data_IF_621266205957
#
_entry.id   IF_621266205957
#
_cell.length_a   1.000
_cell.length_b   1.000
_cell.length_c   1.000
_cell.angle_alpha   90.00
_cell.angle_beta   90.00
_cell.angle_gamma   90.00
#
_symmetry.space_group_name_H-M   'P 1'
#
loop_
_entity.id
_entity.type
_entity.pdbx_description
1 polymer ?
#
# COMPACT_ATOMS: atom_id res chain seq x y z
N UNK A 1 1.94 -1.25 21.80
CA UNK A 1 0.51 -1.25 22.10
C UNK A 1 0.18 0.40 21.23
N UNK A 2 0.21 1.64 21.85
CA UNK A 2 -0.49 3.08 21.46
C UNK A 2 -0.51 3.36 20.01
N UNK A 3 0.36 2.53 19.22
CA UNK A 3 0.01 2.85 17.95
C UNK A 3 -0.89 1.18 17.53
N UNK A 4 -0.73 0.43 18.18
CA UNK A 4 -2.13 -0.12 17.18
C UNK A 4 -3.14 0.06 17.59
N UNK A 5 -3.86 1.02 18.86
CA UNK A 5 -5.24 1.69 18.83
C UNK A 5 -5.03 2.50 17.85
N UNK A 6 -4.18 3.05 17.04
CA UNK A 6 -4.21 4.41 16.58
C UNK A 6 -4.45 3.85 15.07
N UNK A 7 -4.00 2.74 14.99
CA UNK A 7 -3.95 2.40 13.51
C UNK A 7 -5.35 1.79 12.95
N UNK A 8 -5.94 1.33 13.99
CA UNK A 8 -7.40 0.42 14.19
C UNK A 8 -8.29 1.66 14.16
N UNK A 9 -8.21 2.64 14.49
CA UNK A 9 -9.12 4.13 14.39
C UNK A 9 -8.55 4.31 12.91
N UNK A 10 -7.53 4.40 12.33
CA UNK A 10 -7.73 5.14 11.03
C UNK A 10 -8.16 3.98 10.05
N UNK A 11 -8.16 3.38 10.13
CA UNK A 11 -8.97 1.87 9.00
C UNK A 11 -10.92 2.03 9.48
N UNK A 12 -10.58 2.57 10.18
CA UNK A 12 -12.18 3.35 10.40
C UNK A 12 -12.77 4.20 9.26
N UNK A 13 -11.82 4.70 8.67
CA UNK A 13 -12.48 5.23 7.84
C UNK A 13 -12.13 5.00 6.62
N UNK A 14 -13.33 5.00 5.34
CA UNK A 14 -13.70 4.10 4.34
C UNK A 14 -12.60 5.20 2.93
N UNK A 15 -11.70 6.52 3.64
CA UNK A 15 -11.04 7.40 2.42
C UNK A 15 -9.62 7.00 3.02
N UNK A 16 -9.34 5.81 3.66
CA UNK A 16 -7.36 6.11 4.26
C UNK A 16 -7.25 4.32 3.47
N UNK A 17 -6.41 4.11 3.18
CA UNK A 17 -5.60 3.14 3.02
C UNK A 17 -4.16 2.98 3.74
N UNK A 18 -4.50 1.82 4.39
CA UNK A 18 -3.28 1.70 5.15
C UNK A 18 -2.43 0.82 4.53
N UNK A 19 -1.22 0.47 4.46
CA UNK A 19 0.05 -0.05 4.07
C UNK A 19 1.32 0.03 4.75
N UNK A 20 1.48 -1.73 4.48
CA UNK A 20 2.23 -2.38 5.23
C UNK A 20 3.80 -2.56 4.33
N UNK A 21 4.74 -2.47 5.14
CA UNK A 21 6.00 -2.44 4.27
C UNK A 21 6.88 -4.23 4.03
N UNK A 22 7.28 -4.21 2.22
CA UNK A 22 7.63 -5.34 2.10
C UNK A 22 8.89 -5.43 1.66
N UNK A 23 9.77 -6.08 1.72
CA UNK A 23 11.31 -6.25 1.54
C UNK A 23 10.95 -7.63 0.41
N UNK A 24 12.22 -7.06 -0.48
CA UNK A 24 12.16 -7.67 -1.81
C UNK A 24 12.15 -8.92 -2.25
N UNK A 25 12.15 -9.86 -0.81
CA UNK A 25 11.48 -11.17 -1.42
C UNK A 25 10.25 -11.77 -1.12
N UNK A 26 9.22 -10.71 -0.95
CA UNK A 26 8.01 -10.58 -0.53
C UNK A 26 7.43 -10.94 0.64
N UNK A 27 8.16 -10.86 1.83
CA UNK A 27 7.91 -11.03 3.26
C UNK A 27 7.70 -9.25 3.54
N UNK A 28 7.26 -8.85 5.24
CA UNK A 28 6.72 -8.26 5.59
C UNK A 28 8.36 -7.71 6.43
N UNK A 29 8.96 -6.93 6.05
CA UNK A 29 9.74 -5.98 6.87
C UNK A 29 9.36 -6.52 8.52
N UNK A 30 10.47 -6.62 8.89
CA UNK A 30 10.41 -6.89 10.71
C UNK A 30 9.99 -5.24 11.53
N UNK A 31 9.79 -4.44 10.98
CA UNK A 31 9.04 -3.27 11.59
C UNK A 31 7.76 -2.96 10.80
N UNK A 32 7.67 -3.62 9.79
CA UNK A 32 6.43 -3.59 9.94
C UNK A 32 4.63 -3.68 10.56
N UNK A 33 3.87 -2.87 10.31
CA UNK A 33 2.54 -3.04 11.17
C UNK A 33 2.26 -4.17 10.27
N UNK A 34 1.29 -5.23 10.60
CA UNK A 34 0.89 -6.43 10.30
C UNK A 34 -0.69 -6.16 10.89
N UNK A 35 -1.90 -6.98 10.01
CA UNK A 35 -3.03 -7.48 10.86
C UNK A 35 -4.33 -7.43 9.75
N UNK A 36 -5.02 -8.35 9.37
CA UNK A 36 -5.89 -8.54 8.12
C UNK A 36 -7.33 -7.23 8.47
N UNK A 37 -7.31 -7.04 9.79
CA UNK A 37 -8.30 -5.78 10.18
C UNK A 37 -7.90 -4.57 10.18
N UNK A 38 -6.89 -4.14 10.29
CA UNK A 38 -6.07 -2.71 10.45
C UNK A 38 -5.02 -2.35 9.16
N UNK A 39 -4.48 -3.18 8.42
CA UNK A 39 -4.03 -2.83 7.36
C UNK A 39 -4.59 -3.70 5.65
N UNK A 40 -4.54 -2.81 4.82
CA UNK A 40 -5.18 -2.80 4.08
C UNK A 40 -4.50 -3.58 2.69
N UNK A 41 -3.40 -2.97 2.56
CA UNK A 41 -2.33 -3.64 1.29
C UNK A 41 -1.15 -3.71 1.68
N UNK A 42 -0.21 -4.61 1.14
CA UNK A 42 1.19 -4.32 0.91
C UNK A 42 1.85 -3.83 0.21
N UNK A 43 3.13 -3.31 -0.04
CA UNK A 43 3.89 -2.60 -0.92
C UNK A 43 5.79 -2.44 -0.74
N UNK A 44 6.30 -2.69 -1.14
CA UNK A 44 7.47 -2.53 -1.14
C UNK A 44 8.12 -0.57 -0.63
N UNK A 45 9.17 -1.22 0.49
CA UNK A 45 9.29 -0.06 1.21
C UNK A 45 10.62 -0.53 2.11
N UNK A 46 11.32 -1.15 1.29
CA UNK A 46 12.66 -1.39 2.32
C UNK A 46 13.80 -1.16 0.76
N UNK A 47 15.04 -0.34 1.40
CA UNK A 47 15.88 0.15 0.80
C UNK A 47 15.37 0.67 -0.95
N UNK A 48 14.57 1.50 -0.64
CA UNK A 48 14.24 2.53 -1.34
C UNK A 48 14.53 3.86 -1.77
N UNK A 49 15.02 4.03 -2.94
CA UNK A 49 16.11 4.81 -3.30
C UNK A 49 14.61 6.36 -3.71
N UNK A 50 14.92 7.25 -3.20
CA UNK A 50 14.45 8.90 -3.30
C UNK A 50 14.76 9.75 -3.36
N UNK A 51 14.52 10.96 -3.86
CA UNK A 51 15.18 12.07 -3.07
C UNK A 51 14.52 12.28 -2.18
N UNK A 52 15.96 13.30 -1.43
CA UNK A 52 16.05 14.19 -0.31
C UNK A 52 16.46 15.44 -0.11
N UNK A 53 16.48 16.33 0.95
CA UNK A 53 16.97 17.68 1.12
C UNK A 53 18.35 17.82 0.33
N UNK A 54 18.62 19.26 -0.21
CA UNK A 54 19.63 19.44 -0.64
C UNK A 54 20.29 18.67 -2.14
N UNK A 55 19.62 18.84 -2.74
CA UNK A 55 19.69 17.82 -4.51
C UNK A 55 20.16 16.69 -4.22
N UNK A 56 20.07 15.90 -3.29
CA UNK A 56 20.81 14.72 -2.94
C UNK A 56 19.72 13.08 -3.07
N UNK A 57 20.33 11.94 -3.00
CA UNK A 57 19.27 10.31 -3.30
C UNK A 57 19.70 10.28 -1.92
N UNK A 58 18.68 9.21 -1.44
CA UNK A 58 19.12 8.06 -0.21
C UNK A 58 18.32 6.83 -0.28
N UNK A 59 18.89 6.28 0.19
CA UNK A 59 17.75 4.92 0.61
C UNK A 59 17.45 4.88 2.00
N UNK A 60 16.12 4.42 1.92
CA UNK A 60 15.29 4.29 3.30
C UNK A 60 14.56 3.70 3.11
N UNK A 61 14.37 3.17 4.37
CA UNK A 61 13.63 1.85 4.78
C UNK A 61 12.16 2.16 5.66
N UNK A 62 11.18 1.89 5.30
CA UNK A 62 9.90 2.20 6.08
C UNK A 62 8.56 2.01 5.47
N UNK A 63 7.38 1.82 6.41
CA UNK A 63 6.06 2.09 5.94
C UNK A 63 6.13 3.35 5.48
N UNK A 64 6.93 4.17 5.24
CA UNK A 64 6.76 5.76 5.08
C UNK A 64 7.78 5.77 3.58
N UNK A 65 7.81 4.62 3.14
CA UNK A 65 8.40 4.52 1.64
C UNK A 65 7.49 3.54 0.72
N UNK A 66 7.16 2.68 2.03
CA UNK A 66 5.62 1.77 1.20
C UNK A 66 3.87 2.51 0.85
N UNK A 67 4.14 3.07 1.76
CA UNK A 67 2.70 4.22 1.08
C UNK A 67 2.91 5.29 0.12
N UNK A 68 3.98 5.69 -0.54
CA UNK A 68 3.85 6.63 -1.27
C UNK A 68 3.84 5.79 -2.87
N UNK A 69 3.98 4.30 -2.96
CA UNK A 69 3.95 3.29 -4.02
C UNK A 69 2.13 3.47 -4.42
N UNK A 70 1.54 3.22 -3.36
CA UNK A 70 0.43 2.91 -3.09
C UNK A 70 -0.73 4.61 -3.78
N UNK A 71 -0.19 5.37 -3.29
CA UNK A 71 -0.25 7.10 -3.18
C UNK A 71 -0.36 6.64 -5.03
N UNK A 72 1.38 7.28 -5.50
CA UNK A 72 1.10 7.16 -7.23
C UNK A 72 0.57 5.87 -7.69
N UNK A 73 0.40 4.83 -7.40
CA UNK A 73 -0.77 3.76 -8.19
C UNK A 73 -2.15 4.59 -8.23
N UNK A 74 -2.84 5.14 -7.08
CA UNK A 74 -4.33 5.89 -6.96
C UNK A 74 -4.10 7.19 -7.99
N UNK A 75 -3.35 7.33 -7.78
CA UNK A 75 -3.32 8.94 -9.12
C UNK A 75 -3.17 8.34 -10.35
N UNK A 76 -2.31 6.82 -10.42
CA UNK A 76 -2.36 6.88 -12.03
C UNK A 76 -3.76 6.19 -12.02
N UNK A 77 -4.29 5.61 -11.16
CA UNK A 77 -5.86 5.18 -11.68
C UNK A 77 -7.16 6.81 -11.80
N UNK A 78 -6.71 7.54 -10.91
CA UNK A 78 -7.60 9.23 -11.79
C UNK A 78 -6.89 9.55 -12.82
N UNK A 79 -5.43 9.63 -13.06
CA UNK A 79 -5.38 10.08 -14.43
C UNK A 79 -5.89 9.02 -15.32
N UNK A 80 -6.04 8.24 -14.73
CA UNK A 80 -6.53 7.09 -16.28
C UNK A 80 -8.58 7.08 -16.67
N UNK A 81 -9.30 7.05 -15.15
CA UNK A 81 -10.35 7.14 -14.94
C UNK A 81 -10.62 7.94 -13.51
N UNK A 82 -10.72 9.78 -14.13
CA UNK A 82 -11.18 10.62 -13.26
C UNK A 82 -12.58 10.65 -12.64
N UNK A 83 -13.27 9.67 -12.96
CA UNK A 83 -14.65 10.00 -12.23
C UNK A 83 -14.68 9.31 -11.25
N UNK A 84 -13.66 8.09 -11.35
CA UNK A 84 -13.37 6.95 -10.11
C UNK A 84 -13.94 7.40 -8.50
N UNK A 85 -14.71 7.27 -8.04
CA UNK A 85 -14.92 7.43 -6.47
C UNK A 85 -13.57 7.17 -5.16
N UNK A 86 -13.17 7.98 -4.72
CA UNK A 86 -12.30 7.64 -3.50
C UNK A 86 -12.48 5.66 -3.08
N UNK A 87 -13.36 5.61 -2.78
CA UNK A 87 -14.07 4.15 -2.60
C UNK A 87 -14.12 2.93 -3.81
N UNK A 88 -13.85 3.57 -5.14
CA UNK A 88 -13.59 2.45 -6.47
C UNK A 88 -12.11 2.89 -6.51
N UNK A 89 -11.35 3.69 -6.39
CA UNK A 89 -10.19 3.45 -6.55
C UNK A 89 -9.28 2.56 -5.32
N UNK A 90 -10.03 2.81 -3.87
CA UNK A 90 -9.54 1.47 -2.68
C UNK A 90 -10.02 0.33 -3.30
N UNK A 91 -11.15 0.05 -3.77
CA UNK A 91 -11.45 -1.16 -4.00
C UNK A 91 -10.62 -2.09 -5.14
N UNK A 92 -10.39 -1.21 -6.27
CA UNK A 92 -9.54 -1.63 -7.47
C UNK A 92 -8.31 -1.85 -6.75
N UNK A 93 -7.56 -1.13 -6.10
CA UNK A 93 -6.40 -0.96 -5.28
C UNK A 93 -5.80 -3.07 -4.50
N UNK A 94 -7.16 -3.30 -3.98
CA UNK A 94 -7.38 -4.09 -2.59
C UNK A 94 -7.51 -5.55 -3.97
N UNK A 95 -8.56 -5.13 -4.71
CA UNK A 95 -8.90 -6.56 -5.17
C UNK A 95 -7.83 -6.90 -6.30
N UNK A 96 -7.28 -5.97 -7.09
CA UNK A 96 -6.15 -6.24 -8.15
C UNK A 96 -4.71 -6.59 -7.24
N UNK A 97 -4.80 -6.67 -5.70
CA UNK A 97 -3.34 -7.03 -4.98
C UNK A 97 -3.31 -8.27 -5.59
N UNK A 98 -1.97 -8.38 -6.02
CA UNK A 98 -1.12 -9.65 -6.36
C UNK A 98 -0.87 -10.48 -5.04
N UNK A 99 -1.94 -11.73 -4.67
CA UNK A 99 -1.69 -12.80 -3.57
C UNK A 99 -0.13 -12.95 -3.32
N UNK A 100 0.03 -13.21 -2.03
CA UNK A 100 0.86 -13.93 -1.76
C UNK A 100 0.91 -14.49 -0.16
N UNK A 101 1.30 -16.05 -0.19
CA UNK A 101 1.37 -16.72 1.00
C UNK A 101 1.01 -15.94 1.87
N UNK A 102 2.75 -14.90 1.92
CA UNK A 102 3.17 -14.82 3.23
C UNK A 102 2.77 -13.88 3.72
N UNK A 103 1.12 -13.38 3.16
CA UNK A 103 0.66 -11.77 3.00
C UNK A 103 -1.04 -12.33 3.68
N UNK A 104 -1.00 -13.73 3.39
CA UNK A 104 -1.77 -14.31 3.91
C UNK A 104 -2.28 -13.85 5.55
N UNK A 105 -3.68 -13.64 6.11
CA UNK A 105 -4.10 -13.04 7.08
C UNK A 105 -3.22 -12.42 8.01
N UNK A 106 -2.23 -11.30 7.08
CA UNK A 106 -1.03 -10.33 7.04
C UNK A 106 -1.55 -9.36 7.16
N UNK A 107 -2.48 -8.56 6.17
CA UNK A 107 -3.22 -7.46 5.41
C UNK A 107 -4.37 -8.02 4.88
N UNK A 108 -5.54 -7.39 4.63
CA UNK A 108 -6.76 -7.41 4.28
C UNK A 108 -6.77 -7.70 3.21
N UNK A 109 -5.91 -7.50 2.12
CA UNK A 109 -5.81 -8.01 0.57
C UNK A 109 -5.18 -9.43 0.21
N UNK A 110 -4.55 -9.74 1.58
CA UNK A 110 -4.03 -10.35 1.20
C UNK A 110 -2.72 -10.88 -0.03
N UNK A 111 -2.53 -9.48 -0.18
CA UNK A 111 -1.26 -9.30 -1.59
C UNK A 111 -1.10 -8.32 -1.33
N UNK A 112 0.01 -7.71 -2.38
CA UNK A 112 0.64 -6.61 -2.18
C UNK A 112 0.62 -5.69 -3.58
N UNK A 113 0.95 -4.27 -3.62
CA UNK A 113 0.63 -3.43 -4.67
C UNK A 113 0.79 -4.11 -5.94
N UNK A 114 -0.58 -4.45 -7.09
CA UNK A 114 -0.15 -4.35 -8.34
C UNK A 114 -0.90 -3.46 -9.30
N UNK A 115 0.33 -2.44 -9.82
CA UNK A 115 -0.47 -1.42 -10.52
C UNK A 115 -1.03 -1.85 -11.97
N UNK A 116 -0.38 -2.73 -12.35
CA UNK A 116 -0.56 -3.39 -13.59
C UNK A 116 -2.17 -3.92 -13.76
N UNK A 117 -2.60 -4.84 -13.21
CA UNK A 117 -3.88 -5.40 -12.64
C UNK A 117 -4.81 -4.00 -12.20
N UNK A 118 -4.58 -3.63 -11.28
CA UNK A 118 -5.15 -2.41 -11.15
C UNK A 118 -5.41 -1.11 -12.28
N UNK A 119 -4.92 -1.09 -13.18
CA UNK A 119 -5.64 -0.03 -14.67
C UNK A 119 -5.89 -1.27 -15.10
N UNK A 120 -5.76 -2.43 -15.41
CA UNK A 120 -6.68 -3.07 -16.06
C UNK A 120 -8.14 -3.27 -15.81
N UNK A 121 -8.08 -3.39 -14.47
CA UNK A 121 -9.16 -3.26 -13.72
C UNK A 121 -9.98 -1.81 -14.04
N UNK A 122 -9.65 -0.33 -13.53
CA UNK A 122 -10.03 0.16 -14.16
C UNK A 122 -10.37 0.54 -15.55
N UNK A 123 -10.06 -0.14 -16.49
CA UNK A 123 -10.61 -0.11 -18.29
C UNK A 123 -11.68 -0.94 -18.71
N UNK A 124 -12.37 -1.68 -17.46
CA UNK A 124 -13.26 -2.44 -17.66
C UNK A 124 -14.43 -1.68 -17.33
#
# INVERSE_FOLDING_TARGET
MKSVIILIRIRSYDNIITVANLIFNGKLDRSSNFGPASVDIAAPGTFILSTIPDKSYAFMSGTSMAAPMVAGAAAMLYSARPELSLQDVRNILITSAHKLDTLNGRVYSGGMLDVYSALQWARQ
#
